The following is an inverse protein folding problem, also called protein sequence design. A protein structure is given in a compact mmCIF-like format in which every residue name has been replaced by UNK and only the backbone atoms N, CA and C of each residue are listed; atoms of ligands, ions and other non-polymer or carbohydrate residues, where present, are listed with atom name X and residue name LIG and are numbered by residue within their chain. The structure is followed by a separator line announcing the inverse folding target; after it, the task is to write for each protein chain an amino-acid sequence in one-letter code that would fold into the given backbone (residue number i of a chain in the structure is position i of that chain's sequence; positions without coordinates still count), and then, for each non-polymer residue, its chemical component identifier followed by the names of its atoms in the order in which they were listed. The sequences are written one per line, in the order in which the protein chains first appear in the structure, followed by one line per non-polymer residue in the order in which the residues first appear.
data_IF_031435290134
#
_entry.id   IF_031435290134
#
_cell.length_a   1.000
_cell.length_b   1.000
_cell.length_c   1.000
_cell.angle_alpha   90.00
_cell.angle_beta   90.00
_cell.angle_gamma   90.00
#
_symmetry.space_group_name_H-M   'P 1'
#
loop_
_entity.id
_entity.type
_entity.pdbx_description
1 polymer ?
#
# COMPACT_ATOMS: atom_id res chain seq x y z
N UNK A 1 -21.66 1.31 -15.06
CA UNK A 1 -21.57 0.52 -14.47
C UNK A 1 -20.23 0.77 -14.07
N UNK A 2 -20.25 -0.36 -12.64
CA UNK A 2 -18.46 -0.51 -11.99
C UNK A 2 -17.61 -1.31 -12.77
N UNK A 3 -16.43 -1.13 -12.92
CA UNK A 3 -16.11 -1.66 -13.91
C UNK A 3 -15.62 -3.34 -12.88
N UNK A 4 -15.05 -4.34 -14.04
CA UNK A 4 -14.29 -5.20 -13.23
C UNK A 4 -13.06 -6.21 -13.94
N UNK A 5 -12.84 -6.09 -13.35
CA UNK A 5 -11.19 -7.15 -14.09
C UNK A 5 -11.44 -8.77 -14.07
N UNK A 6 -10.65 -9.33 -14.76
CA UNK A 6 -11.01 -10.37 -15.54
C UNK A 6 -11.59 -11.80 -14.32
N UNK A 7 -10.61 -11.43 -12.97
CA UNK A 7 -10.32 -12.36 -11.74
C UNK A 7 -11.66 -12.21 -11.10
N UNK A 8 -12.88 -10.72 -11.31
CA UNK A 8 -13.77 -10.39 -10.55
C UNK A 8 -15.11 -10.84 -11.59
N UNK A 9 -14.80 -11.89 -12.56
CA UNK A 9 -16.00 -11.83 -13.57
C UNK A 9 -17.24 -12.79 -12.28
N UNK A 10 -16.82 -13.91 -11.85
CA UNK A 10 -17.63 -14.52 -10.95
C UNK A 10 -18.17 -13.71 -9.82
N UNK A 11 -18.04 -12.76 -9.62
CA UNK A 11 -18.40 -11.97 -8.43
C UNK A 11 -19.23 -11.22 -9.33
N UNK A 12 -18.78 -10.48 -10.28
CA UNK A 12 -19.95 -9.80 -11.32
C UNK A 12 -20.82 -10.86 -11.29
N UNK A 13 -21.18 -11.70 -12.03
CA UNK A 13 -22.39 -12.77 -12.04
C UNK A 13 -22.91 -12.60 -10.87
N UNK A 14 -22.41 -13.19 -9.51
CA UNK A 14 -23.10 -13.21 -8.56
C UNK A 14 -24.14 -11.82 -8.11
N UNK A 15 -23.12 -11.04 -8.37
CA UNK A 15 -23.96 -9.24 -8.04
C UNK A 15 -24.97 -9.33 -9.00
N UNK A 16 -25.12 -9.55 -10.39
CA UNK A 16 -26.21 -9.40 -11.44
C UNK A 16 -27.58 -10.44 -10.87
N UNK A 17 -26.95 -11.43 -10.12
CA UNK A 17 -27.81 -12.42 -9.68
C UNK A 17 -28.71 -11.69 -8.74
N UNK A 18 -28.31 -11.24 -7.84
CA UNK A 18 -28.55 -10.65 -6.56
C UNK A 18 -29.53 -9.75 -6.87
N UNK A 19 -28.84 -8.64 -8.14
CA UNK A 19 -29.88 -7.60 -8.41
C UNK A 19 -31.35 -8.73 -8.98
N UNK A 20 -30.95 -9.28 -9.93
CA UNK A 20 -32.26 -10.19 -10.53
C UNK A 20 -33.16 -10.59 -9.62
N UNK A 21 -32.45 -11.25 -8.28
CA UNK A 21 -33.41 -12.06 -7.04
C UNK A 21 -33.82 -11.02 -6.37
N UNK A 22 -33.39 -9.50 -6.35
CA UNK A 22 -34.77 -8.43 -5.73
C UNK A 22 -34.99 -7.40 -6.57
N UNK A 23 -35.66 -7.77 -7.64
CA UNK A 23 -36.35 -7.55 -8.69
C UNK A 23 -37.34 -8.53 -9.03
N UNK A 24 -37.20 -9.64 -8.19
CA UNK A 24 -38.43 -10.42 -8.17
C UNK A 24 -38.88 -10.66 -6.37
N UNK A 25 -38.68 -9.73 -6.01
CA UNK A 25 -38.74 -9.47 -4.72
C UNK A 25 -38.60 -11.39 -3.79
N UNK A 26 -37.36 -11.88 -3.79
CA UNK A 26 -36.79 -13.45 -3.40
C UNK A 26 -36.25 -13.20 -2.30
N UNK A 27 -36.44 -12.57 -1.17
CA UNK A 27 -35.74 -12.26 0.10
C UNK A 27 -34.73 -13.03 0.61
N UNK A 28 -35.26 -14.84 0.50
CA UNK A 28 -34.30 -15.93 0.90
C UNK A 28 -33.10 -15.87 -0.74
N UNK A 29 -33.47 -15.79 -1.68
CA UNK A 29 -32.32 -16.36 -2.97
C UNK A 29 -31.06 -14.76 -2.76
N UNK A 30 -31.70 -13.74 -2.03
CA UNK A 30 -30.66 -12.88 -2.20
C UNK A 30 -30.19 -12.96 -0.77
N UNK A 31 -30.38 -13.53 0.12
CA UNK A 31 -29.46 -13.73 1.53
C UNK A 31 -28.72 -14.86 1.19
N UNK A 32 -29.53 -15.98 0.51
CA UNK A 32 -28.28 -17.15 0.30
C UNK A 32 -27.55 -16.55 -0.87
N UNK A 33 -27.71 -15.70 -1.98
CA UNK A 33 -26.25 -15.17 -2.84
C UNK A 33 -25.39 -14.42 -2.32
N UNK A 34 -25.72 -13.63 -1.48
CA UNK A 34 -25.02 -12.71 -0.26
C UNK A 34 -23.67 -13.50 0.22
N UNK A 35 -24.20 -14.62 0.68
CA UNK A 35 -23.35 -15.06 1.78
C UNK A 35 -22.69 -15.98 0.82
N UNK A 36 -22.88 -16.21 -0.60
CA UNK A 36 -22.39 -16.70 -1.81
C UNK A 36 -21.07 -15.72 -2.04
N UNK A 37 -21.52 -14.59 -2.42
CA UNK A 37 -20.72 -13.56 -2.65
C UNK A 37 -19.40 -12.92 -1.58
N UNK A 38 -20.18 -13.34 -0.12
CA UNK A 38 -18.86 -12.99 0.89
C UNK A 38 -17.83 -13.92 0.55
N UNK A 39 -18.10 -15.23 0.28
CA UNK A 39 -17.37 -16.26 0.10
C UNK A 39 -16.40 -16.36 -0.92
N UNK A 40 -16.96 -15.81 -1.89
CA UNK A 40 -16.36 -16.03 -3.18
C UNK A 40 -15.02 -14.77 -3.48
N UNK A 41 -16.03 -13.74 -2.96
CA UNK A 41 -15.04 -12.20 -2.76
C UNK A 41 -13.47 -12.94 -1.72
N UNK A 42 -14.06 -13.33 -0.44
CA UNK A 42 -12.90 -13.92 0.42
C UNK A 42 -11.96 -15.18 -0.38
N UNK A 43 -12.21 -15.69 -1.11
CA UNK A 43 -11.08 -16.82 -1.74
C UNK A 43 -10.42 -16.52 -2.87
N UNK A 44 -11.17 -15.12 -3.29
CA UNK A 44 -10.64 -14.43 -4.67
C UNK A 44 -9.41 -13.17 -4.22
N UNK A 45 -9.70 -12.50 -3.06
CA UNK A 45 -8.78 -11.48 -2.63
C UNK A 45 -7.72 -12.05 -1.52
N UNK A 46 -7.94 -12.80 -0.61
CA UNK A 46 -7.02 -13.41 -0.13
C UNK A 46 -5.78 -14.16 -0.63
N UNK A 47 -5.99 -14.39 -1.74
CA UNK A 47 -5.36 -15.14 -2.57
C UNK A 47 -4.80 -14.67 -4.10
N UNK A 48 -4.31 -13.18 -3.77
CA UNK A 48 -4.33 -12.62 -5.36
C UNK A 48 -2.90 -12.62 -5.57
N UNK A 49 -2.49 -12.60 -7.03
CA UNK A 49 -1.03 -12.52 -7.39
C UNK A 49 -0.77 -11.50 -7.70
N UNK A 50 0.69 -11.39 -7.73
CA UNK A 50 1.49 -9.65 -7.00
C UNK A 50 1.00 -8.82 -9.02
N UNK A 51 0.62 -10.02 -9.88
CA UNK A 51 -0.07 -9.19 -11.26
C UNK A 51 -1.59 -8.82 -10.72
N UNK A 52 -2.35 -9.61 -10.22
CA UNK A 52 -3.35 -8.67 -9.46
C UNK A 52 -3.57 -7.55 -8.59
N UNK A 53 -3.02 -7.54 -8.11
CA UNK A 53 -2.54 -6.53 -6.93
C UNK A 53 -2.08 -5.23 -8.24
N UNK A 54 -1.10 -5.36 -9.15
CA UNK A 54 -1.10 -4.48 -10.22
C UNK A 54 -2.07 -3.67 -10.62
N UNK A 55 -3.29 -4.63 -11.17
CA UNK A 55 -4.14 -4.64 -12.00
C UNK A 55 -5.09 -3.49 -10.99
N UNK A 56 -5.43 -3.64 -9.41
CA UNK A 56 -5.82 -3.43 -8.68
C UNK A 56 -5.76 -1.73 -8.12
N UNK A 57 -4.12 -1.85 -8.06
CA UNK A 57 -3.85 -0.59 -8.12
C UNK A 57 -3.86 0.48 -9.02
N UNK A 58 -4.08 0.13 -10.21
CA UNK A 58 -4.39 0.79 -11.58
C UNK A 58 -5.54 1.04 -11.99
N UNK A 59 -6.90 0.30 -11.40
CA UNK A 59 -8.11 0.19 -11.68
C UNK A 59 -8.81 1.41 -11.72
N UNK A 60 -9.50 1.65 -12.90
CA UNK A 60 -10.30 2.54 -13.60
C UNK A 60 -11.08 3.49 -12.19
N UNK A 61 -11.49 2.91 -11.25
CA UNK A 61 -12.71 3.26 -10.46
C UNK A 61 -11.46 3.35 -8.64
N UNK A 62 -10.11 3.12 -8.92
CA UNK A 62 -9.41 3.46 -7.45
C UNK A 62 -9.76 5.11 -7.23
N UNK A 63 -9.57 5.37 -6.03
CA UNK A 63 -9.92 6.58 -5.83
C UNK A 63 -8.18 7.39 -5.92
N UNK A 64 -8.60 8.30 -6.60
CA UNK A 64 -7.03 9.38 -6.66
C UNK A 64 -6.80 10.34 -5.38
N UNK A 65 -5.83 10.71 -5.38
CA UNK A 65 -5.35 11.74 -4.10
C UNK A 65 -6.58 12.62 -4.03
N UNK A 66 -7.23 13.44 -5.04
CA UNK A 66 -8.22 14.78 -4.93
C UNK A 66 -9.48 13.50 -3.93
N UNK A 67 -10.21 12.27 -4.79
CA UNK A 67 -11.06 11.73 -3.88
C UNK A 67 -11.09 11.68 -2.51
N UNK A 68 -9.50 11.39 -2.17
CA UNK A 68 -9.25 10.98 -0.65
C UNK A 68 -8.76 12.49 -0.29
N UNK A 69 -8.40 13.38 -0.80
CA UNK A 69 -8.74 14.76 0.12
C UNK A 69 -10.22 15.77 0.22
N UNK A 70 -10.71 14.76 -0.38
CA UNK A 70 -12.63 15.85 -0.41
C UNK A 70 -13.08 14.66 0.28
N UNK A 71 -12.90 13.40 0.93
CA UNK A 71 -13.06 12.67 1.46
C UNK A 71 -12.67 13.10 3.32
N UNK A 72 -11.80 13.22 3.37
CA UNK A 72 -10.62 13.22 5.04
C UNK A 72 -10.38 14.50 5.55
N UNK A 73 -10.70 15.73 4.08
CA UNK A 73 -10.10 17.37 4.73
C UNK A 73 -11.43 17.85 4.67
N UNK A 74 -11.31 18.92 5.64
CA UNK A 74 -12.05 20.37 5.43
C UNK A 74 -12.02 21.33 5.76
N UNK A 75 -12.64 22.55 5.51
CA UNK A 75 -11.85 24.12 5.52
C UNK A 75 -10.17 24.05 4.78
N UNK A 76 -10.70 23.43 3.69
CA UNK A 76 -9.06 23.54 2.66
C UNK A 76 -8.76 24.36 1.54
N UNK A 77 -7.89 24.72 1.53
CA UNK A 77 -7.36 25.87 0.81
C UNK A 77 -6.77 24.99 -0.30
N UNK A 78 -6.51 25.54 -2.34
CA UNK A 78 -5.74 24.65 -2.98
C UNK A 78 -4.96 25.79 -3.08
N UNK A 79 -3.26 25.06 -3.01
CA UNK A 79 -2.11 25.91 -3.14
C UNK A 79 -1.45 26.06 -4.71
N UNK A 80 -1.94 26.62 -5.68
CA UNK A 80 -1.23 27.04 -6.60
C UNK A 80 0.13 27.88 -7.32
N UNK A 81 0.81 26.66 -8.14
CA UNK A 81 1.65 27.21 -8.89
C UNK A 81 3.08 27.09 -8.16
N UNK A 82 4.20 26.88 -8.81
CA UNK A 82 5.56 26.79 -8.41
C UNK A 82 6.35 28.41 -8.17
N UNK A 83 5.85 29.19 -8.13
CA UNK A 83 6.38 30.37 -8.10
C UNK A 83 7.62 31.28 -9.49
N UNK A 84 8.02 30.02 -10.25
CA UNK A 84 8.94 30.04 -10.84
C UNK A 84 8.62 30.17 -12.43
N UNK A 85 7.62 29.03 -13.04
CA UNK A 85 6.82 29.19 -14.34
C UNK A 85 5.62 29.08 -14.66
N UNK A 86 5.20 27.97 -13.88
CA UNK A 86 3.74 28.30 -13.95
C UNK A 86 2.61 27.01 -12.57
N UNK A 87 1.75 26.65 -13.15
CA UNK A 87 1.06 25.28 -12.36
C UNK A 87 0.93 24.33 -13.37
N UNK A 88 1.36 22.92 -12.11
CA UNK A 88 1.12 21.96 -12.76
C UNK A 88 -0.24 20.96 -12.05
N UNK A 89 -0.91 20.59 -12.81
CA UNK A 89 -2.69 20.29 -12.68
C UNK A 89 -2.15 18.25 -11.94
N UNK A 90 -0.92 18.22 -12.18
CA UNK A 90 -0.71 16.35 -12.19
C UNK A 90 -0.03 16.47 -10.33
N UNK A 91 0.20 17.66 -9.98
CA UNK A 91 0.75 17.99 -8.59
C UNK A 91 -1.08 18.79 -8.24
N UNK A 92 -1.34 18.29 -6.74
CA UNK A 92 -2.23 19.15 -6.04
C UNK A 92 -1.85 19.26 -4.30
N UNK A 93 -1.80 20.52 -4.02
CA UNK A 93 -1.54 20.75 -2.89
C UNK A 93 -2.79 21.46 -1.88
N UNK A 94 -2.64 21.35 -1.13
CA UNK A 94 -4.09 21.56 -0.45
C UNK A 94 -3.49 22.51 1.76
N UNK A 95 -4.02 23.60 2.23
CA UNK A 95 -3.65 23.31 3.23
C UNK A 95 -5.37 23.22 3.92
N UNK A 96 -5.50 22.95 5.59
CA UNK A 96 -6.99 22.73 5.82
C UNK A 96 -6.65 21.45 7.04
N UNK A 97 -7.86 21.01 7.23
CA UNK A 97 -7.88 19.96 8.63
C UNK A 97 -7.82 18.88 8.28
N UNK A 98 -7.51 18.21 8.80
CA UNK A 98 -7.88 16.36 8.83
C UNK A 98 -8.39 16.27 10.47
N UNK A 99 -9.56 16.51 10.72
CA UNK A 99 -10.37 15.83 12.07
C UNK A 99 -9.69 17.32 12.69
N UNK A 100 -9.10 17.16 13.65
CA UNK A 100 -8.84 18.51 14.69
C UNK A 100 -7.34 19.27 14.21
N UNK A 101 -6.70 18.46 13.21
CA UNK A 101 -5.30 18.59 13.08
C UNK A 101 -5.42 19.58 11.70
N UNK A 102 -4.31 20.53 11.96
CA UNK A 102 -4.10 21.79 10.69
C UNK A 102 -2.90 21.01 10.01
N UNK A 103 -3.09 20.42 8.72
CA UNK A 103 -1.92 19.81 7.85
C UNK A 103 -2.09 20.64 6.36
N UNK A 104 -0.48 20.38 6.12
CA UNK A 104 -0.69 20.61 4.50
C UNK A 104 -0.59 19.36 3.74
N UNK A 105 -1.34 19.13 2.50
CA UNK A 105 -1.75 17.65 1.82
C UNK A 105 -0.86 17.86 0.57
N UNK A 106 -0.18 17.12 0.07
CA UNK A 106 0.17 17.16 -1.01
C UNK A 106 -0.20 15.82 -1.38
N UNK A 107 -0.79 15.56 -3.12
CA UNK A 107 -0.98 14.61 -3.99
C UNK A 107 -0.99 14.59 -5.39
N UNK A 108 0.12 13.61 -5.90
CA UNK A 108 -0.35 13.26 -7.36
C UNK A 108 -1.62 12.52 -7.64
N UNK A 109 -1.98 13.51 -8.31
CA UNK A 109 -3.51 13.75 -9.15
C UNK A 109 -3.42 12.79 -10.69
N UNK A 110 -3.84 11.72 -10.92
CA UNK A 110 -4.24 11.07 -12.07
C UNK A 110 -5.66 11.76 -12.31
N UNK A 111 -6.16 12.20 -13.89
CA UNK A 111 -7.57 12.17 -14.44
C UNK A 111 -8.28 10.91 -14.64
N UNK A 112 -9.82 11.36 -14.59
CA UNK A 112 -10.70 10.78 -15.16
C UNK A 112 -11.37 11.30 -16.90
N UNK A 113 -11.66 10.55 -17.59
CA UNK A 113 -11.87 10.83 -18.98
C UNK A 113 -10.56 12.02 -19.47
N UNK A 114 -10.74 11.33 -20.92
CA UNK A 114 -9.58 11.87 -21.93
C UNK A 114 -8.90 13.08 -21.21
N UNK A 115 -10.17 14.12 -21.24
CA UNK A 115 -9.64 15.61 -21.22
C UNK A 115 -8.75 15.41 -19.56
N UNK A 116 -9.31 15.02 -18.46
CA UNK A 116 -8.76 15.53 -17.22
C UNK A 116 -7.87 14.85 -17.96
N UNK A 117 -7.43 12.95 -18.21
CA UNK A 117 -5.86 12.92 -17.98
C UNK A 117 -5.33 13.71 -18.86
N UNK A 118 -5.54 14.34 -19.78
CA UNK A 118 -4.54 15.35 -20.12
C UNK A 118 -4.19 16.48 -19.68
N UNK A 119 -5.19 17.15 -19.18
CA UNK A 119 -4.83 18.21 -18.42
C UNK A 119 -3.77 18.00 -17.15
N UNK A 120 -3.74 16.59 -16.89
CA UNK A 120 -3.01 16.34 -15.70
C UNK A 120 -1.45 15.48 -15.96
N UNK A 121 -1.55 15.23 -17.40
CA UNK A 121 -0.60 14.62 -17.69
C UNK A 121 -0.21 13.53 -17.81
N UNK A 122 -1.34 12.53 -17.19
CA UNK A 122 -1.81 11.02 -17.16
C UNK A 122 -1.57 10.64 -16.09
N UNK A 123 -0.98 11.94 -14.91
CA UNK A 123 -0.49 11.42 -13.71
C UNK A 123 0.79 11.88 -13.05
N UNK A 124 1.84 12.20 -14.97
CA UNK A 124 3.20 12.00 -14.47
C UNK A 124 3.10 13.94 -14.38
N UNK A 125 3.93 14.16 -12.99
CA UNK A 125 4.31 15.89 -13.00
C UNK A 125 5.60 16.38 -13.87
N UNK A 126 5.18 17.58 -14.45
CA UNK A 126 6.08 18.81 -14.72
C UNK A 126 7.40 19.24 -13.54
N UNK A 127 8.41 19.97 -14.08
CA UNK A 127 9.28 20.23 -13.10
C UNK A 127 8.39 21.26 -11.80
N UNK A 128 7.74 22.30 -12.67
CA UNK A 128 6.98 22.99 -12.07
C UNK A 128 5.88 22.46 -10.90
N UNK A 129 5.51 20.92 -11.18
CA UNK A 129 4.60 19.87 -10.38
C UNK A 129 5.67 20.06 -9.07
N UNK A 130 7.07 19.43 -9.34
CA UNK A 130 7.70 19.42 -8.05
C UNK A 130 8.19 20.29 -6.73
N UNK A 131 8.37 21.68 -8.21
CA UNK A 131 8.98 22.81 -6.97
C UNK A 131 7.48 23.48 -6.47
N UNK A 132 5.97 23.01 -6.86
CA UNK A 132 4.81 23.79 -6.24
C UNK A 132 4.99 22.69 -4.97
N UNK A 133 5.09 21.55 -5.24
CA UNK A 133 5.07 20.58 -3.87
C UNK A 133 6.25 21.08 -2.81
N UNK A 134 7.02 21.22 -3.31
CA UNK A 134 8.65 21.67 -2.24
C UNK A 134 7.85 23.08 -1.57
N UNK A 135 7.43 23.63 -2.59
CA UNK A 135 6.94 25.17 -1.56
C UNK A 135 5.79 24.54 -0.86
N UNK A 136 4.72 24.08 -1.03
CA UNK A 136 3.43 23.51 -0.23
C UNK A 136 4.11 23.09 1.04
N UNK A 137 5.53 21.96 1.01
CA UNK A 137 6.07 21.37 2.00
C UNK A 137 7.40 22.41 3.10
N UNK A 138 7.52 23.62 2.64
CA UNK A 138 8.16 24.32 3.22
C UNK A 138 7.42 25.62 3.55
N UNK A 139 5.82 25.82 3.16
CA UNK A 139 4.77 26.21 3.75
C UNK A 139 4.78 25.60 5.30
N UNK A 140 4.28 24.33 5.29
CA UNK A 140 4.40 23.36 5.88
C UNK A 140 5.15 23.46 7.17
N UNK A 141 6.67 23.13 7.02
CA UNK A 141 7.41 23.89 7.76
C UNK A 141 7.54 25.06 8.93
N UNK A 142 7.22 26.28 7.50
CA UNK A 142 7.42 27.48 8.49
C UNK A 142 6.28 27.39 9.40
N UNK A 143 4.88 27.11 8.85
CA UNK A 143 3.94 27.01 10.33
C UNK A 143 3.79 25.96 11.07
N UNK A 144 4.90 24.96 11.45
CA UNK A 144 5.10 23.79 12.04
C UNK A 144 3.36 23.07 11.93
N UNK A 145 3.87 23.04 10.64
CA UNK A 145 1.99 22.46 10.33
C UNK A 145 2.75 20.62 9.59
N UNK A 146 1.96 19.30 10.22
CA UNK A 146 2.23 18.36 9.74
C UNK A 146 1.99 18.23 8.01
N UNK A 147 2.94 17.27 7.21
CA UNK A 147 2.88 17.14 6.30
C UNK A 147 2.35 15.83 5.77
N UNK A 148 1.12 15.81 4.92
CA UNK A 148 0.94 14.75 4.12
C UNK A 148 0.96 14.47 2.70
N UNK A 149 1.67 13.77 2.21
CA UNK A 149 1.84 13.06 1.26
C UNK A 149 0.97 12.10 0.38
N UNK A 150 0.42 11.66 -0.69
CA UNK A 150 -0.43 10.93 -1.25
C UNK A 150 0.34 10.60 -2.80
N UNK A 151 0.86 9.09 -2.79
CA UNK A 151 1.29 8.92 -4.19
C UNK A 151 0.67 8.24 -5.02
N UNK A 152 0.70 8.70 -6.05
CA UNK A 152 -0.36 8.32 -7.21
C UNK A 152 0.02 8.63 -8.72
N UNK A 153 0.97 7.86 -8.98
CA UNK A 153 1.87 8.50 -10.24
C UNK A 153 2.39 7.25 -11.19
N UNK A 154 2.58 7.25 -12.63
CA UNK A 154 3.38 5.89 -13.23
C UNK A 154 4.94 6.49 -13.23
N UNK A 155 5.77 7.69 -12.82
CA UNK A 155 6.59 8.62 -12.75
C UNK A 155 6.41 9.94 -13.21
N UNK A 156 7.87 10.24 -13.61
CA UNK A 156 7.69 11.54 -14.12
C UNK A 156 7.62 12.37 -15.22
N UNK A 157 6.97 13.17 -15.77
CA UNK A 157 7.07 13.20 -17.26
C UNK A 157 8.04 13.66 -17.96
N UNK A 158 8.37 12.39 -18.68
CA UNK A 158 9.89 12.16 -19.80
C UNK A 158 9.85 13.59 -20.85
N UNK A 159 8.78 14.13 -21.04
CA UNK A 159 9.06 15.11 -22.36
C UNK A 159 9.93 15.76 -22.57
N UNK A 160 10.86 16.57 -23.48
CA UNK A 160 12.17 17.84 -23.97
C UNK A 160 11.60 18.59 -22.85
N UNK A 161 10.40 19.57 -22.72
CA UNK A 161 9.98 20.51 -22.21
C UNK A 161 9.80 20.33 -20.53
N UNK A 162 9.79 19.11 -20.03
CA UNK A 162 10.22 18.47 -18.51
C UNK A 162 12.06 18.59 -18.55
N UNK A 163 11.98 18.52 -19.71
CA UNK A 163 13.93 18.25 -19.37
C UNK A 163 14.29 19.54 -19.77
N UNK A 164 13.78 20.45 -20.10
CA UNK A 164 14.22 21.92 -20.92
C UNK A 164 14.10 22.78 -19.23
N UNK A 165 13.04 22.41 -18.61
CA UNK A 165 12.94 23.11 -17.00
C UNK A 165 13.64 22.31 -15.81
N UNK A 166 14.52 21.53 -15.85
CA UNK A 166 15.15 20.41 -15.31
C UNK A 166 14.12 20.02 -14.71
N UNK A 167 13.63 18.69 -14.66
CA UNK A 167 13.08 17.96 -14.14
C UNK A 167 13.73 16.86 -13.27
N UNK A 168 15.16 16.61 -13.57
CA UNK A 168 16.06 15.62 -12.45
C UNK A 168 15.95 16.70 -11.50
N UNK A 169 16.96 18.11 -11.73
CA UNK A 169 16.78 19.24 -10.62
C UNK A 169 15.74 19.24 -9.63
N UNK A 170 14.73 19.07 -10.32
CA UNK A 170 13.05 19.32 -8.95
C UNK A 170 12.68 18.41 -8.23
N UNK A 171 13.01 17.29 -8.89
CA UNK A 171 13.25 15.83 -7.98
C UNK A 171 14.29 15.93 -7.26
N UNK A 172 15.42 16.00 -7.16
CA UNK A 172 16.48 15.75 -6.70
C UNK A 172 16.47 17.13 -5.57
N UNK A 173 16.07 17.77 -5.83
CA UNK A 173 15.75 18.75 -5.07
C UNK A 173 15.13 18.36 -3.90
N UNK A 174 13.57 17.78 -3.99
CA UNK A 174 12.50 17.92 -3.37
C UNK A 174 13.23 16.42 -2.31
N UNK A 175 14.37 15.62 -2.64
CA UNK A 175 14.88 14.02 -2.08
C UNK A 175 15.77 15.30 -1.25
N UNK A 176 16.54 16.09 -1.44
CA UNK A 176 17.02 16.59 -0.67
C UNK A 176 16.42 17.58 0.36
N UNK A 177 15.72 18.17 0.30
CA UNK A 177 14.99 19.33 1.28
C UNK A 177 13.85 18.52 2.19
N UNK A 178 12.83 17.47 1.62
CA UNK A 178 12.18 16.53 2.27
C UNK A 178 13.34 15.69 3.39
N UNK A 179 14.32 15.47 2.63
CA UNK A 179 15.21 14.82 4.26
C UNK A 179 15.20 15.73 5.14
N UNK A 180 15.60 17.11 4.85
CA UNK A 180 15.89 18.17 5.66
C UNK A 180 14.60 18.57 6.38
N UNK A 181 13.30 18.72 6.07
CA UNK A 181 12.55 18.94 6.75
C UNK A 181 11.77 18.81 8.32
N UNK A 182 11.57 20.09 8.46
CA UNK A 182 11.54 19.59 10.11
C UNK A 182 10.39 20.09 10.67
N UNK A 183 8.99 19.27 9.83
CA UNK A 183 7.91 18.99 10.50
C UNK A 183 7.49 17.84 10.30
N UNK A 184 6.85 16.95 11.11
CA UNK A 184 6.39 16.09 11.02
C UNK A 184 5.76 15.04 9.76
N UNK A 185 6.23 14.21 8.48
CA UNK A 185 5.95 13.94 7.61
C UNK A 185 5.55 12.49 7.86
N UNK A 186 4.36 12.27 6.63
CA UNK A 186 3.64 11.39 6.30
C UNK A 186 3.27 10.93 4.91
N UNK A 187 4.22 9.72 4.45
CA UNK A 187 4.35 9.43 3.04
C UNK A 187 2.83 8.24 2.38
N UNK A 188 2.15 8.32 1.63
CA UNK A 188 1.05 7.17 1.65
C UNK A 188 1.29 6.58 -0.11
N UNK A 189 1.74 5.38 -0.12
CA UNK A 189 1.53 5.15 -1.86
C UNK A 189 -0.12 4.66 -1.67
N UNK A 190 -1.02 5.71 -2.36
CA UNK A 190 -2.49 5.21 -2.80
C UNK A 190 -2.86 4.13 -4.02
N UNK A 191 -1.80 4.16 -4.90
CA UNK A 191 -2.22 3.51 -5.97
C UNK A 191 -0.83 2.81 -6.85
N UNK A 192 -0.53 3.53 -7.42
CA UNK A 192 0.75 3.67 -8.19
C UNK A 192 1.92 4.28 -7.78
N UNK A 193 3.05 4.24 -7.26
CA UNK A 193 4.11 4.73 -7.11
C UNK A 193 5.55 4.60 -8.16
N UNK A 194 5.40 5.03 -9.30
CA UNK A 194 6.60 5.08 -10.01
C UNK A 194 8.19 6.15 -10.39
N UNK A 195 9.11 5.56 -10.01
CA UNK A 195 10.20 5.55 -10.18
C UNK A 195 10.42 7.12 -9.18
N UNK A 196 11.42 7.70 -9.61
CA UNK A 196 11.79 9.18 -9.48
C UNK A 196 10.62 10.50 -8.84
N UNK A 197 9.20 10.22 -9.81
CA UNK A 197 7.88 10.64 -9.54
C UNK A 197 7.91 10.36 -8.31
N UNK A 198 7.77 9.33 -8.21
CA UNK A 198 7.24 8.94 -6.34
C UNK A 198 7.97 9.50 -5.61
N UNK A 199 9.35 9.00 -5.88
CA UNK A 199 10.32 9.22 -4.48
C UNK A 199 10.69 11.11 -4.22
N UNK A 200 10.05 11.93 -5.48
CA UNK A 200 10.03 13.33 -5.02
C UNK A 200 9.13 13.48 -3.99
N UNK A 201 8.23 13.61 -3.63
CA UNK A 201 7.23 13.48 -2.77
C UNK A 201 7.00 11.83 -1.67
N UNK A 202 8.39 11.26 -1.87
CA UNK A 202 8.29 10.12 -0.89
C UNK A 202 9.39 10.11 0.49
N UNK A 203 9.70 11.17 0.65
CA UNK A 203 10.62 11.43 1.08
C UNK A 203 10.40 11.86 2.61
N UNK A 204 9.64 10.60 3.46
CA UNK A 204 9.15 11.18 4.87
C UNK A 204 9.83 10.51 5.97
N UNK A 205 8.91 10.92 7.12
CA UNK A 205 9.43 10.07 8.62
C UNK A 205 8.50 8.79 8.62
N UNK A 206 7.31 8.89 8.40
CA UNK A 206 6.55 7.37 8.07
C UNK A 206 6.49 7.30 6.08
N UNK A 207 6.48 6.54 5.68
CA UNK A 207 6.45 5.90 4.35
C UNK A 207 5.80 4.45 4.30
N UNK A 208 4.26 4.38 4.11
CA UNK A 208 3.36 3.74 4.46
C UNK A 208 2.73 3.37 2.71
N UNK A 209 2.40 1.76 2.78
CA UNK A 209 1.40 1.73 1.75
C UNK A 209 0.32 1.55 1.40
N UNK A 210 -0.45 1.68 0.90
CA UNK A 210 -2.34 1.04 0.92
C UNK A 210 -2.09 -0.49 0.22
N UNK A 211 -3.18 -1.78 0.72
CA UNK A 211 -2.43 -2.86 0.67
C UNK A 211 -2.57 -3.63 -1.03
N UNK A 212 -2.92 -2.73 -1.49
CA UNK A 212 -3.52 -3.04 -2.98
C UNK A 212 -2.84 -1.76 -3.72
N UNK A 213 -1.69 -0.98 -3.09
CA UNK A 213 -0.76 -0.13 -4.15
C UNK A 213 0.33 -0.97 -4.82
N UNK A 214 0.99 -0.72 -5.34
CA UNK A 214 2.74 -0.53 -5.65
C UNK A 214 3.51 0.18 -5.68
N UNK A 215 4.76 0.21 -5.37
CA UNK A 215 6.28 0.85 -5.28
C UNK A 215 6.89 0.28 -6.55
N UNK A 216 7.55 0.97 -7.22
CA UNK A 216 8.37 0.45 -8.07
C UNK A 216 9.31 1.31 -9.09
N UNK A 217 10.41 1.31 -9.10
CA UNK A 217 11.86 2.18 -10.21
C UNK A 217 11.30 2.22 -11.20
N UNK A 218 10.80 0.64 -12.38
CA UNK A 218 10.20 1.07 -13.56
C UNK A 218 9.20 0.30 -13.96
N UNK A 219 8.43 0.55 -14.66
CA UNK A 219 6.97 -0.61 -15.15
C UNK A 219 7.21 -1.75 -15.59
N UNK A 220 6.49 -2.56 -15.04
CA UNK A 220 6.77 -4.07 -15.17
C UNK A 220 6.58 -4.59 -16.40
N UNK A 221 5.63 -3.86 -17.43
CA UNK A 221 5.79 -3.52 -18.79
C UNK A 221 7.58 -3.31 -19.32
N UNK A 222 7.83 -2.20 -18.63
CA UNK A 222 9.07 -1.47 -19.28
C UNK A 222 9.74 -2.69 -18.93
N UNK A 223 10.13 -3.42 -17.39
CA UNK A 223 11.03 -4.11 -17.50
C UNK A 223 11.01 -5.66 -17.90
N UNK A 224 9.88 -5.80 -18.04
CA UNK A 224 9.57 -6.84 -19.33
C UNK A 224 10.18 -7.12 -20.80
N UNK A 225 9.96 -5.71 -21.39
CA UNK A 225 10.60 -5.31 -22.48
C UNK A 225 11.90 -5.23 -22.66
N UNK A 226 12.79 -5.04 -21.77
CA UNK A 226 14.04 -5.14 -21.38
C UNK A 226 14.62 -5.84 -20.87
N UNK A 227 14.41 -7.00 -20.14
CA UNK A 227 14.89 -7.93 -19.63
C UNK A 227 14.64 -9.04 -20.48
N UNK A 228 13.08 -9.19 -21.33
CA UNK A 228 13.04 -10.45 -21.95
C UNK A 228 12.61 -9.93 -23.46
N UNK A 229 12.50 -9.08 -23.74
CA UNK A 229 12.33 -8.26 -24.85
C UNK A 229 10.92 -8.84 -25.34
N UNK A 230 10.08 -9.40 -24.62
CA UNK A 230 8.99 -9.69 -24.57
C UNK A 230 8.14 -8.63 -23.53
N UNK A 231 6.98 -7.82 -23.71
CA UNK A 231 5.95 -7.48 -23.29
C UNK A 231 4.92 -8.27 -22.97
N UNK A 232 4.81 -9.21 -23.45
CA UNK A 232 3.59 -10.35 -22.60
C UNK A 232 4.60 -10.70 -21.46
N UNK A 233 5.47 -11.16 -20.90
CA UNK A 233 6.12 -11.36 -19.74
C UNK A 233 6.21 -10.40 -18.36
N UNK A 234 4.84 -9.28 -18.55
CA UNK A 234 4.19 -8.59 -17.54
C UNK A 234 4.46 -9.30 -16.46
N UNK A 235 3.77 -10.51 -16.19
CA UNK A 235 3.32 -10.77 -15.13
C UNK A 235 4.65 -11.83 -14.23
N UNK A 236 5.40 -12.04 -14.98
CA UNK A 236 6.73 -12.32 -14.63
C UNK A 236 7.91 -11.36 -14.13
N UNK A 237 7.98 -10.50 -14.47
CA UNK A 237 8.25 -9.36 -14.21
C UNK A 237 8.04 -8.45 -13.27
N UNK A 238 6.27 -8.56 -12.94
CA UNK A 238 5.66 -7.89 -11.58
C UNK A 238 6.20 -8.58 -10.81
N UNK A 239 6.07 -10.18 -10.49
CA UNK A 239 6.82 -10.69 -9.57
C UNK A 239 7.82 -10.81 -9.19
N UNK A 240 8.94 -10.55 -10.42
CA UNK A 240 10.76 -10.19 -10.04
C UNK A 240 10.84 -9.39 -9.27
N UNK A 241 9.99 -8.13 -9.63
CA UNK A 241 10.62 -6.64 -9.26
C UNK A 241 9.96 -6.51 -7.76
N UNK A 242 9.11 -7.70 -6.86
CA UNK A 242 8.89 -7.11 -6.10
C UNK A 242 8.31 -6.00 -5.55
N UNK A 243 7.26 -5.45 -6.13
CA UNK A 243 6.69 -4.41 -5.70
C UNK A 243 5.54 -4.19 -5.34
N UNK A 244 5.01 -5.07 -4.53
CA UNK A 244 3.84 -5.18 -3.71
C UNK A 244 4.19 -4.85 -2.40
N UNK A 245 3.57 -3.80 -1.87
CA UNK A 245 3.33 -3.55 0.02
C UNK A 245 3.67 -4.75 0.58
N UNK A 246 3.43 -5.78 0.55
CA UNK A 246 3.86 -6.80 1.94
C UNK A 246 5.39 -7.24 1.28
N UNK A 247 5.68 -7.12 -0.17
CA UNK A 247 7.44 -7.28 -0.76
C UNK A 247 8.27 -6.07 0.08
N UNK A 248 7.53 -5.43 -0.23
CA UNK A 248 8.67 -3.93 0.28
C UNK A 248 8.51 -3.38 1.62
N UNK A 249 7.75 -4.28 2.50
CA UNK A 249 7.19 -4.28 3.78
C UNK A 249 8.55 -5.09 4.31
N UNK A 250 8.74 -6.71 3.86
CA UNK A 250 9.56 -7.49 4.15
C UNK A 250 11.07 -7.32 3.92
N UNK A 251 11.42 -6.26 2.96
CA UNK A 251 12.59 -5.81 2.40
C UNK A 251 12.89 -4.47 3.04
N UNK A 252 11.85 -4.33 4.39
CA UNK A 252 12.20 -2.97 5.24
C UNK A 252 12.08 -1.65 4.31
N UNK A 253 11.79 -1.32 3.69
CA UNK A 253 11.31 -0.13 2.34
C UNK A 253 10.36 0.39 2.83
N UNK A 254 9.53 -0.15 3.22
CA UNK A 254 8.37 0.77 3.96
C UNK A 254 7.79 0.49 5.11
N UNK A 255 7.38 1.42 5.92
CA UNK A 255 7.24 1.60 7.90
C UNK A 255 6.02 0.76 7.88
N UNK A 256 4.72 0.85 7.26
CA UNK A 256 3.58 0.20 7.64
C UNK A 256 3.27 0.03 5.92
N UNK A 257 1.88 -1.06 6.03
CA UNK A 257 0.59 -1.51 5.21
C UNK A 257 -0.39 -0.96 5.90
N UNK A 258 -1.26 0.10 4.94
CA UNK A 258 -2.15 0.87 5.99
C UNK A 258 -3.89 -0.83 4.93
N UNK A 259 -4.54 -0.92 5.52
CA UNK A 259 -5.23 -2.13 5.73
C UNK A 259 -6.38 -1.32 4.62
N UNK A 260 -6.80 -2.28 3.53
CA UNK A 260 -7.79 -1.93 2.28
C UNK A 260 -9.33 -2.67 3.01
N UNK A 261 -10.09 -1.82 2.60
CA UNK A 261 -11.50 -3.31 2.57
C UNK A 261 -10.86 -4.36 1.75
N UNK A 262 -11.34 -5.70 1.89
CA UNK A 262 -11.20 -7.06 1.08
C UNK A 262 -10.98 -6.41 -0.17
N UNK A 263 -12.21 -6.26 -0.74
CA UNK A 263 -12.45 -5.90 -1.89
C UNK A 263 -12.12 -4.60 -2.85
N UNK A 264 -11.15 -4.00 -2.32
CA UNK A 264 -10.37 -2.82 -2.55
C UNK A 264 -10.48 -1.51 -2.26
N UNK A 265 -9.89 -0.60 -2.17
CA UNK A 265 -10.88 0.61 -2.45
C UNK A 265 -11.41 1.21 -3.33
N UNK A 266 -11.22 0.94 -4.56
CA UNK A 266 -11.99 0.96 -5.54
C UNK A 266 -14.09 0.49 -5.45
N UNK A 267 -14.12 -0.45 -4.28
CA UNK A 267 -15.36 -0.81 -3.96
C UNK A 267 -15.84 0.31 -2.76
N UNK A 268 -15.14 0.33 -2.38
CA UNK A 268 -15.66 0.78 -0.29
C UNK A 268 -14.63 2.24 0.03
N UNK A 269 -14.71 3.17 -1.28
CA UNK A 269 -13.94 3.92 -0.94
C UNK A 269 -13.86 5.27 0.92
N UNK A 270 -14.94 5.05 1.36
CA UNK A 270 -15.10 5.99 2.42
C UNK A 270 -14.10 5.43 3.34
N UNK A 271 -14.45 3.65 3.50
CA UNK A 271 -13.26 2.55 4.09
C UNK A 271 -12.39 2.73 4.19
N UNK A 272 -11.76 3.28 2.90
CA UNK A 272 -10.08 3.37 2.23
C UNK A 272 -9.53 4.81 3.12
N UNK A 273 -10.93 5.40 2.82
CA UNK A 273 -10.22 7.03 3.17
C UNK A 273 -10.09 7.24 4.62
N UNK A 274 -11.17 6.55 5.74
CA UNK A 274 -11.37 6.49 7.00
C UNK A 274 -10.09 5.96 7.62
N UNK A 275 -9.34 4.95 7.03
CA UNK A 275 -8.22 4.28 7.00
C UNK A 275 -6.97 4.70 7.07
N UNK A 276 -7.16 5.91 5.95
CA UNK A 276 -5.86 6.54 5.61
C UNK A 276 -5.79 7.96 6.61
N UNK A 277 -6.81 8.44 6.73
CA UNK A 277 -7.28 9.51 8.02
C UNK A 277 -6.54 9.15 9.28
N UNK A 278 -7.12 7.87 9.67
CA UNK A 278 -6.35 7.09 10.91
C UNK A 278 -5.68 7.14 11.00
N UNK A 279 -4.61 6.36 10.15
CA UNK A 279 -3.45 6.04 10.23
C UNK A 279 -2.56 7.36 10.52
N UNK A 280 -2.58 8.68 9.11
CA UNK A 280 -2.12 9.71 9.30
C UNK A 280 -2.21 10.75 10.73
N UNK A 281 -3.31 10.48 11.64
CA UNK A 281 -3.50 11.36 12.29
C UNK A 281 -2.79 10.40 13.39
N UNK A 282 -3.04 9.18 13.81
CA UNK A 282 -1.80 8.33 14.92
C UNK A 282 -0.33 8.65 14.81
N UNK A 283 -0.19 8.37 13.19
CA UNK A 283 1.56 8.67 13.21
C UNK A 283 1.94 10.00 13.50
N UNK A 284 1.32 11.33 12.94
CA UNK A 284 1.96 12.47 13.19
C UNK A 284 1.43 12.50 15.01
N UNK A 285 0.00 12.06 15.57
CA UNK A 285 0.53 12.21 17.05
C UNK A 285 1.79 11.73 17.89
N UNK A 286 2.54 10.35 17.07
CA UNK A 286 3.38 9.79 17.97
C UNK A 286 4.64 10.80 17.31
N UNK A 287 4.69 11.08 16.18
CA UNK A 287 5.69 11.77 15.68
C UNK A 287 5.76 13.46 16.70
N UNK A 288 4.54 13.70 17.32
CA UNK A 288 4.46 15.13 17.80
C UNK A 288 4.95 15.22 19.07
N UNK A 289 4.99 13.55 19.79
CA UNK A 289 5.72 13.36 20.75
C UNK A 289 7.29 13.88 20.97
N UNK A 290 8.32 13.41 19.81
CA UNK A 290 9.22 12.99 19.54
C UNK A 290 9.63 14.88 19.80
N UNK A 291 10.96 14.94 19.81
CA UNK A 291 11.92 16.46 19.65
C UNK A 291 12.13 16.32 17.99
N UNK A 292 11.96 17.45 17.57
CA UNK A 292 13.26 17.51 16.30
C UNK A 292 14.26 16.70 15.54
N UNK A 293 15.07 16.75 16.49
CA UNK A 293 16.63 16.24 16.38
C UNK A 293 15.87 15.20 16.49
N UNK A 294 15.68 14.06 17.50
CA UNK A 294 15.08 13.03 17.24
C UNK A 294 14.84 12.12 16.44
N UNK A 295 13.36 13.33 15.81
CA UNK A 295 12.66 12.97 14.59
C UNK A 295 13.77 12.72 13.38
N UNK A 296 14.47 13.91 13.36
CA UNK A 296 15.32 13.70 12.11
C UNK A 296 16.35 12.89 11.98
N UNK A 297 16.67 12.19 13.40
CA UNK A 297 18.13 11.13 13.27
C UNK A 297 17.20 10.11 12.68
N UNK A 298 16.03 9.44 13.26
CA UNK A 298 15.22 8.44 13.00
C UNK A 298 15.09 8.31 11.41
N UNK A 299 15.16 9.57 11.10
CA UNK A 299 14.27 9.92 9.22
C UNK A 299 15.78 9.20 8.64
N UNK A 300 16.73 10.16 9.24
CA UNK A 300 18.19 9.59 8.54
C UNK A 300 18.88 8.09 8.53
N UNK A 301 18.32 7.72 9.85
CA UNK A 301 18.58 6.21 10.00
C UNK A 301 17.90 5.20 8.98
N UNK A 302 16.42 5.80 9.34
CA UNK A 302 16.05 5.13 8.37
C UNK A 302 16.26 5.17 6.42
N UNK A 303 16.66 6.78 6.07
CA UNK A 303 16.71 6.42 4.60
C UNK A 303 17.98 6.06 4.28
N UNK A 304 19.06 5.60 4.90
CA UNK A 304 20.82 5.38 4.70
C UNK A 304 20.45 4.38 5.16
N UNK A 305 19.56 3.02 5.53
CA UNK A 305 19.48 1.67 6.54
C UNK A 305 19.28 0.45 5.02
N UNK A 306 18.60 1.04 3.98
CA UNK A 306 18.38 0.20 3.15
C UNK A 306 19.62 -0.53 1.95
N UNK A 307 19.77 -1.46 2.06
CA UNK A 307 20.86 -2.51 1.47
C UNK A 307 21.77 -2.65 2.15
N UNK A 308 21.96 -4.02 1.83
CA UNK A 308 23.42 -4.56 2.72
C UNK A 308 24.99 -3.98 2.29
N UNK A 309 25.88 -4.01 2.53
CA UNK A 309 26.98 -3.27 1.92
C UNK A 309 28.15 -3.72 3.14
N UNK A 310 29.51 -3.97 2.34
CA UNK A 310 30.52 -4.55 2.94
C UNK A 310 31.69 -3.10 2.73
N UNK A 311 32.16 -3.03 4.00
CA UNK A 311 33.51 -2.04 3.80
C UNK A 311 34.71 -2.85 3.43
N UNK A 312 35.56 -2.90 2.53
CA UNK A 312 36.74 -3.44 2.07
C UNK A 312 38.01 -3.09 3.86
N UNK A 313 37.73 -4.46 3.90
CA UNK A 313 39.01 -4.18 5.60
C UNK A 313 38.35 -4.83 6.30
N UNK A 314 37.35 -5.16 7.04
CA UNK A 314 36.20 -5.80 7.84
C UNK A 314 35.69 -6.59 7.39
N UNK A 315 36.56 -7.58 8.67
CA UNK A 315 36.38 -8.64 9.32
C UNK A 315 34.67 -8.99 8.84
N UNK A 316 34.40 -9.83 8.12
CA UNK A 316 32.67 -10.16 8.38
C UNK A 316 32.49 -10.55 9.86
N UNK A 317 31.73 -9.83 10.28
CA UNK A 317 30.76 -10.40 11.91
C UNK A 317 29.78 -11.15 11.26
N UNK A 318 30.03 -11.96 10.60
CA UNK A 318 28.97 -12.96 10.47
C UNK A 318 27.73 -13.38 11.53
N UNK A 319 26.54 -12.86 10.72
CA UNK A 319 25.16 -13.03 11.95
C UNK A 319 25.92 -14.14 12.69
N UNK A 320 26.08 -13.96 13.85
CA UNK A 320 26.34 -15.27 14.57
C UNK A 320 25.81 -16.70 14.13
N UNK A 321 26.05 -17.63 13.51
CA UNK A 321 25.48 -18.49 13.77
C UNK A 321 24.87 -19.28 14.63
N UNK A 322 24.87 -18.65 15.65
CA UNK A 322 23.56 -18.28 16.89
C UNK A 322 22.43 -17.65 16.56
N UNK A 323 22.44 -16.65 16.01
CA UNK A 323 21.38 -15.51 15.52
C UNK A 323 20.81 -16.28 14.08
N UNK A 324 21.21 -16.76 13.39
CA UNK A 324 20.74 -17.83 11.95
C UNK A 324 19.83 -19.08 12.79
N UNK A 325 20.80 -19.78 13.92
CA UNK A 325 20.20 -20.80 14.53
C UNK A 325 18.89 -20.42 15.57
N UNK A 326 19.34 -19.53 16.40
CA UNK A 326 17.76 -19.06 16.97
C UNK A 326 16.94 -18.52 16.10
N UNK A 327 16.88 -18.04 14.63
CA UNK A 327 15.68 -17.81 13.89
C UNK A 327 15.18 -19.41 13.63
N UNK A 328 16.34 -20.11 13.18
CA UNK A 328 16.22 -21.97 13.20
C UNK A 328 15.14 -22.70 13.95
N UNK A 329 16.11 -22.24 15.33
CA UNK A 329 15.62 -23.14 16.80
C UNK A 329 13.91 -22.32 17.02
N UNK A 330 13.90 -21.38 17.25
CA UNK A 330 12.58 -20.52 17.39
C UNK A 330 11.16 -21.38 16.34
N UNK A 331 11.86 -21.32 14.92
CA UNK A 331 10.67 -22.11 13.94
C UNK A 331 11.22 -23.62 14.31
N UNK A 332 11.96 -24.11 14.80
CA UNK A 332 11.93 -25.77 15.18
C UNK A 332 10.88 -25.57 16.45
N UNK A 333 11.24 -25.07 16.85
CA UNK A 333 10.68 -25.24 18.49
C UNK A 333 9.15 -25.39 18.41
N UNK A 334 8.51 -24.33 17.62
CA UNK A 334 7.24 -23.93 17.04
C UNK A 334 6.39 -25.29 16.86
N UNK A 335 7.47 -26.10 15.35
CA UNK A 335 7.50 -27.36 15.01
C UNK A 335 7.27 -28.55 15.76
N UNK A 336 8.00 -28.32 16.44
CA UNK A 336 8.18 -29.87 17.63
C UNK A 336 7.17 -29.65 19.00
N UNK A 337 6.89 -28.37 19.32
CA UNK A 337 5.61 -28.25 20.22
C UNK A 337 3.95 -28.60 19.52
N UNK A 338 4.26 -28.25 18.28
CA UNK A 338 2.53 -28.52 17.74
C UNK A 338 2.49 -30.03 17.36
N UNK A 339 3.89 -30.59 17.19
CA UNK A 339 3.81 -32.34 17.16
C UNK A 339 4.08 -32.87 17.93
N UNK A 340 4.01 -32.80 19.12
CA UNK A 340 4.05 -33.04 20.71
C UNK A 340 2.57 -32.60 21.09
N UNK A 341 2.25 -31.41 20.68
CA UNK A 341 0.85 -31.60 20.99
C UNK A 341 -0.52 -31.95 20.25
N UNK A 342 -0.02 -32.77 19.19
CA UNK A 342 -0.73 -33.22 18.33
C UNK A 342 -0.93 -34.71 18.74
N UNK A 343 0.55 -35.20 19.14
CA UNK A 343 0.22 -36.15 19.92
C UNK A 343 0.01 -36.92 20.76
N UNK A 344 -0.16 -35.86 22.26
CA UNK A 344 -1.03 -35.98 23.02
C UNK A 344 -2.56 -35.62 22.68
N UNK A 345 -3.12 -34.98 21.51
CA UNK A 345 -4.53 -35.51 21.90
C UNK A 345 -4.92 -36.29 20.75
N UNK A 346 -4.09 -37.12 19.79
CA UNK A 346 -3.51 -38.59 19.11
C UNK A 346 -4.20 -40.15 20.28
N UNK A 347 -3.18 -39.70 21.50
CA UNK A 347 -2.89 -40.58 22.62
C UNK A 347 -4.07 -40.11 23.50
N UNK A 348 -4.31 -39.20 23.70
CA UNK A 348 -5.64 -39.00 24.78
C UNK A 348 -7.36 -40.04 23.64
N UNK A 349 -7.21 -39.59 22.79
CA UNK A 349 -8.20 -40.00 21.63
C UNK A 349 -8.19 -41.88 21.47
N UNK A 350 -6.74 -42.24 21.62
CA UNK A 350 -6.44 -43.53 21.70
C UNK A 350 -7.17 -44.33 23.40
N UNK A 351 -6.85 -43.51 24.25
CA UNK A 351 -7.00 -44.37 25.66
C UNK A 351 -8.58 -43.92 25.85
N UNK A 352 -9.34 -43.51 25.08
CA UNK A 352 -10.72 -42.59 25.50
C UNK A 352 -11.29 -44.44 24.54
N UNK A 353 -10.86 -44.29 23.43
CA UNK A 353 -11.83 -45.51 22.70
C UNK A 353 -11.62 -46.87 23.00
N UNK A 354 -10.36 -47.22 23.67
CA UNK A 354 -9.97 -48.15 24.32
C UNK A 354 -11.11 -48.66 25.99
N UNK A 355 -10.90 -47.38 26.70
CA UNK A 355 -12.35 -47.28 28.14
C UNK A 355 -13.65 -48.11 27.68
N UNK A 356 -14.15 -47.93 25.83
CA UNK A 356 -15.47 -47.74 25.37
C UNK A 356 -15.95 -49.32 25.06
N UNK A 357 -15.07 -50.32 25.43
CA UNK A 357 -14.90 -51.69 24.63
C UNK A 357 -14.94 -52.77 25.84
N UNK A 358 -14.83 -52.78 27.23
CA UNK A 358 -14.58 -53.24 28.34
C UNK A 358 -16.47 -53.57 28.82
N UNK A 359 -17.24 -53.21 28.66
CA UNK A 359 -18.44 -52.84 29.46
C UNK A 359 -19.53 -53.38 28.32
N UNK A 360 -19.72 -54.44 27.56
CA UNK A 360 -20.83 -55.43 27.09
C UNK A 360 -20.24 -56.63 26.50
N UNK A 361 -19.80 -57.13 27.93
CA UNK A 361 -20.44 -58.88 27.65
C UNK A 361 -21.62 -59.30 28.06
N UNK A 362 -22.38 -59.59 27.38
CA UNK A 362 -24.35 -60.50 27.60
C UNK A 362 -23.76 -61.88 28.81
N UNK A 363 -24.12 -61.64 29.72
CA UNK A 363 -24.13 -62.87 30.70
C UNK A 363 -25.12 -64.33 30.18
N UNK A 364 -24.92 -65.02 29.14
CA UNK A 364 -25.93 -66.23 29.17
C UNK A 364 -26.34 -66.80 30.04
N UNK A 365 -27.67 -66.82 30.24
CA UNK A 365 -28.64 -67.82 31.33
C UNK A 365 -29.02 -68.85 30.24
N UNK A 366 -28.00 -70.14 30.95
CA UNK A 366 -29.01 -71.29 30.63
C UNK A 366 -30.27 -71.46 31.64
N UNK A 367 -31.93 -71.90 31.10
CA UNK A 367 -32.44 -72.45 31.35
C UNK A 367 -33.64 -72.51 30.16
#
# INVERSE_FOLDING_TARGET
MATYLDFEKSIKTIQEDIISAQVRHNDAEVEALKKKLDKEVEKIYKNLSDFQKLQLARHLDRPYALDYINMIMHDKYEIHGDRHFRDDAAIICYMGYIGDEKVVVIGEQKGRGTKNKMKRNFGMPHPEGYRKALRAAKLAEKFNLPLLMLIDTPGAYPGIGAEERNQSEAIARNLLELAELKTPTVSIVIGEGGSGGALAIGVADRFAMMRYSIFSVISPEGCAAILWNDPKKVETATKALKITAEDLKDLGLIDDIIKEPLIGAHREKEKAAAAIKEYFLEEVGKLKEMSEEERMAKRFDKLTAPGAFKEAGQEEEKPSLLDSLNILKSSKSDKKAKKEEKKEIEEKSEVSSEATTEENSPEKKED
#
